data_IF_451598858417
#
_entry.id   IF_451598858417
#
_cell.length_a   1.000
_cell.length_b   1.000
_cell.length_c   1.000
_cell.angle_alpha   90.00
_cell.angle_beta   90.00
_cell.angle_gamma   90.00
#
_symmetry.space_group_name_H-M   'P 1'
#
loop_
_entity.id
_entity.type
_entity.pdbx_description
1 polymer ?
#
# COMPACT_ATOMS: atom_id res chain seq x y z
N UNK A 1 -50.45 -1.63 -57.64
CA UNK A 1 -49.74 -2.31 -56.82
C UNK A 1 -48.11 -1.23 -56.47
N UNK A 2 -48.21 -0.73 -55.32
CA UNK A 2 -46.69 -0.08 -55.12
C UNK A 2 -45.98 -1.51 -54.55
N UNK A 3 -45.13 -1.20 -54.57
CA UNK A 3 -44.06 -2.19 -54.58
C UNK A 3 -43.45 -1.30 -53.64
N UNK A 4 -42.94 -1.72 -52.03
CA UNK A 4 -42.54 -1.40 -51.01
C UNK A 4 -41.28 -1.35 -51.25
N UNK A 5 -39.76 -0.73 -50.65
CA UNK A 5 -38.50 -1.18 -51.23
C UNK A 5 -38.01 -1.56 -50.10
N UNK A 6 -37.57 -2.94 -50.06
CA UNK A 6 -36.89 -4.08 -49.31
C UNK A 6 -35.44 -2.91 -48.16
N UNK A 7 -35.90 -2.81 -47.14
CA UNK A 7 -35.10 -2.46 -46.72
C UNK A 7 -34.03 -3.58 -46.18
N UNK A 8 -32.90 -3.58 -46.84
CA UNK A 8 -31.46 -4.19 -46.40
C UNK A 8 -31.03 -3.50 -45.00
N UNK A 9 -31.63 -4.28 -44.14
CA UNK A 9 -30.99 -4.19 -42.69
C UNK A 9 -29.67 -4.59 -42.48
N UNK A 10 -28.47 -3.97 -42.88
CA UNK A 10 -27.13 -4.19 -42.85
C UNK A 10 -27.02 -4.38 -41.48
N UNK A 11 -26.51 -5.70 -41.16
CA UNK A 11 -26.13 -5.92 -39.65
C UNK A 11 -24.81 -5.89 -39.46
N UNK A 12 -23.89 -4.82 -39.35
CA UNK A 12 -22.83 -4.47 -38.64
C UNK A 12 -22.70 -5.27 -38.12
N UNK A 13 -22.00 -6.10 -38.30
CA UNK A 13 -20.68 -6.85 -37.50
C UNK A 13 -19.83 -6.35 -36.44
N UNK A 14 -20.53 -5.59 -35.46
CA UNK A 14 -19.33 -4.90 -34.52
C UNK A 14 -18.26 -6.04 -34.06
N UNK A 15 -16.87 -5.54 -34.81
CA UNK A 15 -16.23 -6.14 -34.42
C UNK A 15 -15.49 -5.73 -32.78
N UNK A 16 -15.93 -6.59 -32.29
CA UNK A 16 -15.45 -6.41 -30.63
C UNK A 16 -14.21 -6.13 -30.49
N UNK A 17 -13.34 -5.23 -30.46
CA UNK A 17 -11.61 -5.22 -30.24
C UNK A 17 -10.96 -6.50 -29.61
N UNK A 18 -10.26 -7.18 -29.94
CA UNK A 18 -9.60 -8.59 -29.25
C UNK A 18 -8.94 -7.97 -28.01
N UNK A 19 -9.24 -8.90 -27.19
CA UNK A 19 -8.59 -8.44 -26.34
C UNK A 19 -7.10 -9.60 -25.97
N UNK A 20 -6.43 -9.03 -26.09
CA UNK A 20 -5.31 -10.11 -25.70
C UNK A 20 -4.09 -8.88 -24.79
N UNK A 21 -4.37 -9.08 -23.32
CA UNK A 21 -3.33 -8.56 -22.62
C UNK A 21 -3.19 -9.24 -21.21
N UNK A 22 -2.71 -10.02 -21.13
CA UNK A 22 -2.15 -10.98 -19.44
C UNK A 22 -0.80 -10.77 -19.80
N UNK A 23 -0.18 -9.87 -20.63
CA UNK A 23 1.32 -10.00 -20.88
C UNK A 23 2.00 -9.59 -19.06
N UNK A 24 2.38 -10.50 -18.24
CA UNK A 24 3.29 -10.23 -17.57
C UNK A 24 2.08 -9.91 -15.83
N UNK A 25 0.74 -10.58 -15.99
CA UNK A 25 -0.30 -10.70 -14.89
C UNK A 25 -0.53 -12.24 -15.06
N UNK A 26 0.19 -12.39 -13.52
CA UNK A 26 -0.23 -14.20 -13.22
C UNK A 26 -0.97 -14.10 -12.10
N UNK A 27 -1.57 -15.22 -11.95
CA UNK A 27 -2.26 -15.69 -10.72
C UNK A 27 -1.23 -16.53 -9.68
N UNK A 28 -0.36 -16.38 -8.78
CA UNK A 28 0.65 -17.46 -8.46
C UNK A 28 0.42 -17.65 -7.15
N UNK A 29 -0.83 -17.53 -6.80
CA UNK A 29 -1.19 -18.45 -5.63
C UNK A 29 -3.35 -18.35 -5.70
N UNK A 30 -3.94 -19.58 -5.75
CA UNK A 30 -5.25 -19.43 -5.59
C UNK A 30 -5.45 -19.79 -4.04
N UNK A 31 -6.60 -19.14 -3.58
CA UNK A 31 -6.99 -19.42 -1.75
C UNK A 31 -7.96 -20.90 -2.60
N UNK A 32 -7.73 -21.75 -1.30
CA UNK A 32 -8.81 -22.81 -1.55
C UNK A 32 -10.00 -22.74 0.01
N UNK A 33 -9.70 -21.16 0.78
CA UNK A 33 -10.55 -21.29 1.68
C UNK A 33 -10.71 -19.85 1.69
N UNK A 34 -12.28 -19.22 2.63
CA UNK A 34 -12.18 -18.15 2.20
C UNK A 34 -11.12 -17.04 3.16
N UNK A 35 -10.18 -16.66 2.36
CA UNK A 35 -9.28 -15.88 2.81
C UNK A 35 -8.87 -14.30 2.48
N UNK A 36 -8.86 -13.38 3.33
CA UNK A 36 -9.33 -12.19 2.75
C UNK A 36 -8.00 -11.23 3.86
N UNK A 37 -7.44 -11.09 2.76
CA UNK A 37 -6.00 -10.41 3.40
C UNK A 37 -6.63 -8.90 3.09
N UNK A 38 -6.06 -8.08 4.06
CA UNK A 38 -6.12 -6.44 3.93
C UNK A 38 -4.72 -5.95 4.13
N UNK A 39 -4.97 -4.64 3.55
CA UNK A 39 -3.74 -3.70 3.10
C UNK A 39 -2.20 -4.64 2.54
N UNK A 40 -1.14 -3.81 3.15
CA UNK A 40 -0.22 -4.12 2.15
C UNK A 40 0.77 -5.26 2.80
N UNK A 41 1.45 -5.90 1.97
CA UNK A 41 2.43 -7.16 1.68
C UNK A 41 3.81 -6.29 2.58
N UNK A 42 3.74 -7.41 4.30
CA UNK A 42 5.47 -6.29 4.41
C UNK A 42 6.54 -7.15 4.11
N UNK A 43 7.52 -7.29 3.71
CA UNK A 43 8.88 -7.35 3.11
C UNK A 43 9.70 -7.85 4.69
N UNK A 44 9.94 -9.18 4.71
CA UNK A 44 11.04 -9.55 5.60
C UNK A 44 11.92 -10.54 5.07
N UNK A 45 13.31 -10.62 4.70
CA UNK A 45 13.80 -11.57 4.58
C UNK A 45 13.60 -12.54 3.60
N UNK A 46 13.11 -11.80 2.58
CA UNK A 46 12.53 -12.20 1.10
C UNK A 46 11.13 -13.06 1.31
N UNK A 47 10.50 -12.82 2.15
CA UNK A 47 9.19 -13.04 1.85
C UNK A 47 8.25 -11.90 2.35
N UNK A 48 7.24 -12.46 1.86
CA UNK A 48 5.81 -11.13 1.99
C UNK A 48 4.78 -11.60 3.46
N UNK A 49 4.83 -10.99 4.44
CA UNK A 49 4.17 -10.91 5.27
C UNK A 49 2.68 -10.30 5.38
N UNK A 50 1.53 -11.28 6.22
CA UNK A 50 0.61 -10.15 5.62
C UNK A 50 -0.25 -10.71 7.16
N UNK A 51 -1.64 -10.07 6.99
CA UNK A 51 -2.56 -10.56 8.09
C UNK A 51 -4.20 -10.49 7.23
N UNK A 52 -4.64 -11.56 7.28
CA UNK A 52 -6.00 -11.78 7.19
C UNK A 52 -6.95 -11.63 8.19
N UNK A 53 -8.36 -10.75 8.00
CA UNK A 53 -9.69 -10.88 8.69
C UNK A 53 -10.63 -12.05 8.54
N UNK A 54 -10.12 -12.75 7.45
CA UNK A 54 -11.16 -14.14 7.26
C UNK A 54 -9.84 -15.26 6.56
N UNK A 55 -10.64 -16.59 6.98
CA UNK A 55 -9.25 -18.03 6.84
C UNK A 55 -9.64 -18.17 7.89
N UNK A 56 -8.69 -19.73 8.34
CA UNK A 56 -8.04 -19.53 9.33
C UNK A 56 -9.29 -20.27 10.35
N UNK A 57 -8.49 -20.53 11.88
CA UNK A 57 -9.97 -21.14 12.89
C UNK A 57 -11.32 -20.46 13.09
N UNK A 58 -12.01 -21.40 12.85
CA UNK A 58 -13.42 -20.21 12.86
C UNK A 58 -13.58 -19.32 11.86
N UNK A 59 -12.83 -19.06 11.07
CA UNK A 59 -12.73 -17.93 9.64
C UNK A 59 -12.61 -16.54 10.89
N UNK A 60 -11.64 -16.30 11.87
CA UNK A 60 -11.61 -15.13 12.68
C UNK A 60 -9.98 -14.69 11.70
N UNK A 61 -9.44 -15.34 10.73
CA UNK A 61 -8.24 -14.76 10.12
C UNK A 61 -6.87 -15.02 11.00
N UNK A 62 -6.10 -14.95 10.04
CA UNK A 62 -4.68 -15.91 10.71
C UNK A 62 -3.01 -14.65 10.19
N UNK A 63 -2.08 -14.71 10.84
CA UNK A 63 -0.99 -13.86 10.34
C UNK A 63 -0.34 -15.31 9.74
N UNK A 64 -0.37 -14.67 8.52
CA UNK A 64 0.98 -15.42 7.18
C UNK A 64 1.80 -14.50 6.67
N UNK A 65 2.49 -15.62 5.74
CA UNK A 65 3.61 -15.01 4.80
C UNK A 65 3.62 -15.60 3.53
N UNK A 66 3.77 -14.97 2.68
CA UNK A 66 4.09 -15.82 0.94
C UNK A 66 5.50 -15.46 0.42
N UNK A 67 5.72 -17.19 0.17
CA UNK A 67 7.52 -16.84 -0.12
C UNK A 67 7.27 -16.70 -1.83
N UNK A 68 7.77 -15.74 -2.72
CA UNK A 68 7.31 -15.46 -4.07
C UNK A 68 8.51 -16.53 -4.60
N UNK A 69 9.79 -16.90 -4.34
CA UNK A 69 10.73 -17.74 -4.90
C UNK A 69 9.94 -19.12 -5.21
N UNK A 70 9.09 -19.68 -4.29
CA UNK A 70 8.48 -21.16 -4.44
C UNK A 70 6.45 -20.69 -4.50
N UNK A 71 6.17 -19.37 -4.96
CA UNK A 71 5.01 -19.33 -4.92
C UNK A 71 3.83 -20.17 -3.27
N UNK A 72 4.15 -20.15 -2.15
CA UNK A 72 4.18 -20.88 -1.08
C UNK A 72 3.56 -19.97 -0.23
N UNK A 73 2.19 -20.24 0.05
CA UNK A 73 1.62 -19.58 1.18
C UNK A 73 1.81 -20.47 2.60
N UNK A 74 1.81 -19.70 3.94
CA UNK A 74 2.12 -20.22 4.97
C UNK A 74 1.42 -19.95 5.82
N UNK A 75 0.36 -20.10 6.62
CA UNK A 75 -0.17 -19.72 8.09
C UNK A 75 0.51 -19.99 8.94
N UNK A 76 1.02 -19.10 9.49
CA UNK A 76 1.61 -19.22 10.60
C UNK A 76 0.96 -18.99 11.98
N UNK A 77 0.07 -18.20 12.33
CA UNK A 77 -0.63 -17.77 14.21
C UNK A 77 -2.42 -17.81 13.54
N UNK A 78 -3.05 -18.77 13.48
CA UNK A 78 -4.63 -18.45 13.44
C UNK A 78 -4.87 -17.46 15.00
N UNK A 79 -5.88 -16.60 14.97
CA UNK A 79 -6.40 -16.12 15.57
C UNK A 79 -7.64 -16.91 16.65
N UNK A 80 -8.13 -16.47 17.35
CA UNK A 80 -9.00 -17.54 18.55
C UNK A 80 -9.87 -16.64 18.71
N UNK A 81 -10.30 -15.70 18.57
CA UNK A 81 -10.86 -14.74 18.41
C UNK A 81 -11.88 -13.85 17.19
N UNK A 82 -12.17 -13.18 16.59
CA UNK A 82 -12.40 -12.24 15.31
C UNK A 82 -11.63 -11.40 16.41
N UNK A 83 -10.34 -10.52 15.20
CA UNK A 83 -9.77 -9.48 15.49
C UNK A 83 -9.84 -8.31 14.40
N UNK A 84 -10.06 -8.90 12.99
CA UNK A 84 -10.42 -7.89 12.35
C UNK A 84 -9.35 -6.68 12.16
N UNK A 85 -7.52 -7.60 12.23
CA UNK A 85 -6.49 -6.85 11.52
C UNK A 85 -6.50 -5.65 10.22
N UNK A 86 -6.40 -4.13 10.65
CA UNK A 86 -6.73 -3.47 9.78
C UNK A 86 -5.23 -2.63 9.18
N UNK A 87 -5.26 -2.25 7.66
CA UNK A 87 -4.16 -2.22 6.72
C UNK A 87 -3.02 -2.80 6.87
N UNK A 88 -2.71 -3.80 7.07
CA UNK A 88 -1.84 -5.02 7.22
C UNK A 88 -0.65 -5.07 8.30
N UNK A 89 0.13 -5.24 7.80
CA UNK A 89 1.58 -5.47 9.48
C UNK A 89 2.45 -4.39 9.27
N UNK A 90 3.27 -4.16 10.10
CA UNK A 90 4.58 -3.27 9.99
C UNK A 90 6.13 -3.45 10.52
N UNK A 91 7.08 -3.21 10.61
CA UNK A 91 7.72 -3.64 10.86
C UNK A 91 8.00 -3.10 11.94
N UNK A 92 8.37 -3.65 13.55
CA UNK A 92 8.24 -3.01 14.53
C UNK A 92 10.20 -2.86 14.91
N UNK A 93 10.62 -3.95 14.80
CA UNK A 93 12.25 -4.28 15.29
C UNK A 93 12.56 -5.48 14.62
N UNK A 94 13.77 -6.01 14.51
CA UNK A 94 14.41 -7.19 13.62
C UNK A 94 13.83 -8.09 13.59
N UNK A 95 12.82 -8.54 14.50
CA UNK A 95 12.04 -10.10 14.68
C UNK A 95 10.85 -9.93 15.24
N UNK A 96 10.19 -8.24 15.35
CA UNK A 96 8.56 -8.15 15.35
C UNK A 96 8.24 -7.58 14.26
N UNK A 97 6.25 -7.83 13.88
CA UNK A 97 6.19 -6.82 12.82
C UNK A 97 4.81 -6.50 14.18
N UNK A 98 4.61 -5.19 14.19
CA UNK A 98 3.18 -4.40 14.63
C UNK A 98 2.39 -4.36 13.97
N UNK A 99 0.83 -4.41 14.62
CA UNK A 99 -0.47 -4.59 13.80
C UNK A 99 -1.31 -3.75 14.81
N UNK A 100 -2.47 -3.70 13.54
CA UNK A 100 -3.85 -2.75 15.09
C UNK A 100 -4.37 -3.68 14.60
N UNK A 101 -6.11 -3.79 15.73
CA UNK A 101 -7.12 -4.68 15.03
C UNK A 101 -8.18 -4.24 16.09
N UNK A 102 -9.47 -4.33 14.80
CA UNK A 102 -10.51 -3.56 15.46
C UNK A 102 -11.16 -4.23 16.33
N UNK A 103 -11.33 -5.61 16.98
CA UNK A 103 -11.28 -6.33 17.53
C UNK A 103 -10.70 -7.49 18.36
N UNK A 104 -11.40 -8.33 19.25
CA UNK A 104 -10.62 -9.10 19.80
C UNK A 104 -9.79 -9.05 21.06
N UNK A 105 -10.02 -7.85 21.55
CA UNK A 105 -9.26 -7.10 23.15
C UNK A 105 -10.38 -7.28 24.01
N UNK A 106 -10.51 -6.52 25.19
CA UNK A 106 -11.29 -6.58 26.40
C UNK A 106 -13.01 -5.98 25.31
N UNK A 107 -13.91 -6.21 26.38
CA UNK A 107 -15.00 -5.97 25.83
C UNK A 107 -15.36 -6.17 23.92
N UNK A 108 -14.45 -6.99 23.41
CA UNK A 108 -14.61 -6.86 22.31
C UNK A 108 -14.11 -5.62 21.43
N UNK A 109 -13.40 -4.58 22.41
CA UNK A 109 -12.65 -3.89 21.45
C UNK A 109 -11.53 -4.27 20.53
N UNK A 110 -10.61 -3.26 20.07
CA UNK A 110 -9.42 -3.83 19.58
C UNK A 110 -8.49 -3.30 20.52
N UNK A 111 -7.33 -3.98 19.85
CA UNK A 111 -5.67 -3.82 20.33
C UNK A 111 -5.00 -3.11 19.20
N UNK A 112 -3.48 -2.81 20.01
CA UNK A 112 -2.40 -3.21 19.15
C UNK A 112 -1.20 -3.80 19.56
N UNK A 113 -1.31 -5.08 19.08
CA UNK A 113 -0.15 -6.47 19.27
C UNK A 113 1.25 -6.26 18.17
N UNK A 114 1.94 -6.98 18.50
CA UNK A 114 2.83 -7.68 17.90
C UNK A 114 3.00 -9.04 17.37
N UNK A 115 3.95 -9.18 16.60
CA UNK A 115 3.86 -10.80 15.70
C UNK A 115 5.56 -11.00 15.76
N UNK A 116 5.94 -12.38 16.72
CA UNK A 116 6.97 -12.43 16.77
C UNK A 116 7.66 -13.42 15.50
N UNK A 117 8.41 -13.39 14.88
CA UNK A 117 9.19 -13.87 13.73
C UNK A 117 9.27 -14.89 13.97
N UNK A 118 10.35 -15.47 15.08
CA UNK A 118 10.71 -16.36 15.43
C UNK A 118 10.12 -17.12 15.97
N UNK A 119 9.23 -17.20 17.00
CA UNK A 119 8.31 -18.33 17.64
C UNK A 119 6.92 -17.92 16.82
N UNK A 120 6.56 -17.50 16.08
CA UNK A 120 5.07 -17.00 15.24
C UNK A 120 4.24 -16.92 16.84
N UNK A 121 4.63 -16.10 17.69
CA UNK A 121 3.33 -15.86 18.92
C UNK A 121 3.45 -14.72 18.72
N UNK A 122 1.86 -14.36 19.29
CA UNK A 122 1.30 -13.04 19.30
C UNK A 122 1.29 -12.57 20.80
N UNK A 123 1.69 -11.28 20.56
CA UNK A 123 1.64 -10.17 22.03
C UNK A 123 0.72 -9.11 22.07
N UNK A 124 -0.01 -8.91 22.71
CA UNK A 124 -0.82 -7.38 23.26
C UNK A 124 -0.08 -6.60 23.90
N UNK A 125 0.07 -5.71 23.20
CA UNK A 125 0.58 -4.29 23.72
C UNK A 125 0.01 -3.39 24.00
N UNK A 126 -1.44 -3.53 24.17
CA UNK A 126 -2.36 -2.21 24.39
C UNK A 126 -3.54 -2.67 24.28
N UNK A 127 -4.51 -2.77 25.04
CA UNK A 127 -5.94 -2.89 24.70
C UNK A 127 -7.04 -1.57 24.80
N UNK A 128 -7.85 -1.71 23.35
CA UNK A 128 -8.43 -0.08 23.92
C UNK A 128 -9.51 -0.54 24.74
N UNK A 129 -9.74 0.89 25.64
CA UNK A 129 -10.53 0.65 26.70
C UNK A 129 -12.50 1.28 26.14
N UNK A 130 -12.15 1.29 24.78
CA UNK A 130 -13.41 1.81 23.96
C UNK A 130 -13.49 1.48 22.79
N UNK A 131 -14.54 1.15 21.76
CA UNK A 131 -14.43 1.36 20.87
C UNK A 131 -13.68 2.24 19.49
N UNK A 132 -12.93 2.21 18.93
CA UNK A 132 -12.26 3.27 18.38
C UNK A 132 -12.39 2.64 16.65
N UNK A 133 -11.87 1.99 16.29
CA UNK A 133 -12.49 1.58 15.00
C UNK A 133 -11.06 1.70 14.40
N UNK A 134 -9.88 0.92 14.15
CA UNK A 134 -8.67 1.38 13.51
C UNK A 134 -8.91 1.13 12.00
N UNK A 135 -8.53 2.02 11.20
CA UNK A 135 -8.83 1.76 9.44
C UNK A 135 -7.29 1.69 9.10
N UNK A 136 -6.02 1.59 9.11
CA UNK A 136 -4.84 2.04 8.79
C UNK A 136 -4.38 0.91 9.45
N UNK A 137 -2.73 0.38 8.64
CA UNK A 137 -1.44 0.02 9.70
C UNK A 137 -1.26 1.12 10.70
N UNK A 138 -0.52 0.52 11.44
CA UNK A 138 0.44 1.54 12.06
C UNK A 138 1.90 1.96 11.20
N UNK A 139 2.38 3.15 11.22
CA UNK A 139 3.08 3.71 10.57
C UNK A 139 4.15 4.57 11.57
N UNK A 140 5.09 4.76 10.99
CA UNK A 140 5.97 6.30 11.52
C UNK A 140 6.05 7.00 10.83
N UNK A 141 5.95 8.39 11.26
CA UNK A 141 5.75 9.83 10.59
C UNK A 141 6.75 10.28 11.36
N UNK A 142 8.24 9.90 11.92
CA UNK A 142 9.04 10.63 12.37
C UNK A 142 10.30 9.20 12.98
N UNK A 143 11.36 9.99 13.36
CA UNK A 143 12.09 8.99 14.56
C UNK A 143 11.51 9.18 15.95
N UNK A 144 11.17 8.51 16.92
CA UNK A 144 10.90 8.30 17.93
C UNK A 144 9.60 8.49 18.00
N UNK A 145 8.80 9.46 17.30
CA UNK A 145 6.97 9.71 17.24
C UNK A 145 6.16 8.42 17.42
N UNK A 146 7.39 7.25 17.93
CA UNK A 146 6.45 5.71 17.80
C UNK A 146 5.53 5.77 16.44
N UNK A 147 3.66 4.90 16.71
CA UNK A 147 3.60 4.77 15.51
C UNK A 147 2.05 4.58 15.41
N UNK A 148 1.63 5.40 14.27
CA UNK A 148 0.44 6.17 14.48
C UNK A 148 -0.48 5.32 13.13
N UNK A 149 -1.49 5.29 13.29
CA UNK A 149 -2.45 4.95 13.00
C UNK A 149 -4.02 5.88 12.46
N UNK A 150 -4.82 5.61 11.40
CA UNK A 150 -6.05 6.62 11.49
C UNK A 150 -7.48 5.59 12.57
N UNK A 151 -7.95 6.14 12.98
CA UNK A 151 -9.42 5.40 13.60
C UNK A 151 -10.41 6.22 12.63
N UNK A 152 -11.62 5.37 12.93
CA UNK A 152 -12.96 5.92 12.39
C UNK A 152 -13.67 6.77 13.70
N UNK A 153 -13.62 6.40 14.75
CA UNK A 153 -13.58 6.93 16.37
C UNK A 153 -12.46 6.96 17.49
N UNK A 154 -12.65 7.72 18.03
CA UNK A 154 -11.92 8.16 19.61
C UNK A 154 -11.19 9.62 19.40
N UNK A 155 -11.67 10.66 18.27
CA UNK A 155 -11.54 11.69 18.17
C UNK A 155 -12.87 12.49 19.00
N UNK A 156 -12.44 13.65 18.88
CA UNK A 156 -13.35 15.12 18.95
C UNK A 156 -14.95 14.49 18.52
N UNK A 157 -16.11 14.50 19.74
CA UNK A 157 -17.33 14.07 19.38
C UNK A 157 -17.58 12.74 18.21
N UNK A 158 -16.37 12.03 19.19
CA UNK A 158 -16.51 10.79 18.53
C UNK A 158 -16.08 10.46 16.95
N UNK A 159 -15.44 11.03 16.45
CA UNK A 159 -15.04 11.07 15.16
C UNK A 159 -13.72 10.53 14.43
N UNK A 160 -13.20 10.75 13.53
CA UNK A 160 -12.24 9.67 13.17
C UNK A 160 -10.66 11.12 14.24
N UNK A 161 -9.72 9.78 14.63
CA UNK A 161 -8.35 10.45 15.07
C UNK A 161 -6.99 9.89 14.41
N UNK A 162 -6.34 10.67 14.31
CA UNK A 162 -5.04 9.85 13.83
C UNK A 162 -4.55 9.70 15.33
N UNK A 163 -4.67 8.19 15.53
CA UNK A 163 -3.83 7.63 17.13
C UNK A 163 -2.45 7.37 17.04
N UNK A 164 -1.94 7.84 18.20
CA UNK A 164 -0.26 7.46 18.22
C UNK A 164 -0.25 5.85 19.29
N UNK A 165 0.46 5.15 18.77
CA UNK A 165 1.29 4.30 19.73
C UNK A 165 2.89 4.47 20.20
N UNK A 166 2.63 4.42 21.60
CA UNK A 166 3.82 4.73 22.08
C UNK A 166 4.33 3.31 23.03
N UNK A 167 5.14 2.50 22.75
CA UNK A 167 5.92 1.32 23.55
C UNK A 167 5.71 2.21 25.49
N UNK A 168 5.38 1.33 26.28
CA UNK A 168 4.90 1.53 27.30
C UNK A 168 3.72 2.83 27.65
N UNK A 169 3.68 3.52 26.66
CA UNK A 169 2.84 4.78 27.07
C UNK A 169 1.71 4.57 26.78
N UNK A 170 1.08 2.83 25.66
CA UNK A 170 -0.34 2.73 25.34
C UNK A 170 -0.86 3.41 24.16
N UNK A 171 -1.85 3.79 23.59
CA UNK A 171 -2.56 4.38 23.15
C UNK A 171 -3.41 5.74 23.38
N UNK A 172 -2.71 7.01 22.47
CA UNK A 172 -3.07 8.69 22.60
C UNK A 172 -3.98 8.78 20.94
N UNK A 173 -4.65 9.88 21.56
CA UNK A 173 -4.93 10.91 20.40
C UNK A 173 -4.09 11.89 19.77
N UNK A 174 -3.17 11.96 18.82
CA UNK A 174 -2.39 12.74 17.94
C UNK A 174 -2.93 13.98 17.63
N UNK A 175 -3.99 13.56 17.17
CA UNK A 175 -5.04 14.63 16.01
C UNK A 175 -6.80 14.20 15.90
N UNK A 176 -7.40 15.48 16.11
CA UNK A 176 -8.67 15.14 15.93
C UNK A 176 -9.31 15.44 14.69
N UNK A 177 -9.76 14.93 13.91
CA UNK A 177 -11.00 15.37 12.55
C UNK A 177 -12.27 15.86 13.00
N UNK A 178 -12.35 16.63 12.23
CA UNK A 178 -13.97 17.08 12.32
C UNK A 178 -14.36 16.89 10.68
N UNK A 179 -16.24 16.87 10.15
CA UNK A 179 -16.78 16.72 9.29
C UNK A 179 -15.63 17.65 8.20
N UNK A 180 -15.56 18.66 8.68
CA UNK A 180 -14.96 19.91 7.67
C UNK A 180 -13.43 19.49 6.97
N UNK A 181 -12.49 19.05 8.28
CA UNK A 181 -11.32 18.38 7.98
C UNK A 181 -11.09 17.06 6.79
N UNK A 182 -12.19 16.51 7.26
CA UNK A 182 -12.48 15.25 6.10
C UNK A 182 -12.46 14.16 7.42
N UNK A 183 -13.01 12.92 7.31
CA UNK A 183 -13.23 12.12 8.37
C UNK A 183 -13.00 10.66 7.39
N UNK A 184 -12.79 9.36 8.21
CA UNK A 184 -12.98 8.17 7.74
C UNK A 184 -11.22 8.19 7.10
N UNK A 185 -10.38 6.85 6.90
CA UNK A 185 -9.50 7.34 6.35
C UNK A 185 -8.92 5.83 5.81
N UNK A 186 -8.70 5.76 4.24
CA UNK A 186 -8.18 4.25 3.83
C UNK A 186 -6.65 4.26 3.70
N UNK A 187 -6.06 5.89 3.37
CA UNK A 187 -5.12 5.97 2.44
C UNK A 187 -4.19 6.43 3.50
N UNK A 188 -3.22 5.93 4.24
CA UNK A 188 -2.45 5.80 5.10
C UNK A 188 -1.45 7.16 5.53
N UNK A 189 -1.56 7.95 6.50
CA UNK A 189 -0.78 8.99 6.87
C UNK A 189 0.57 8.90 6.26
N UNK A 190 1.06 9.73 5.83
CA UNK A 190 2.44 10.24 4.73
C UNK A 190 3.51 11.50 5.28
N UNK A 191 4.15 11.31 6.05
CA UNK A 191 5.40 12.07 5.93
C UNK A 191 6.11 12.63 4.83
N UNK A 192 6.11 13.59 4.12
CA UNK A 192 7.03 13.91 3.45
C UNK A 192 6.92 15.44 3.07
N UNK A 193 8.63 16.00 2.50
CA UNK A 193 8.90 17.32 3.20
C UNK A 193 8.66 17.75 4.31
N UNK A 194 8.68 17.08 5.36
CA UNK A 194 9.17 17.34 6.88
C UNK A 194 7.69 18.23 7.29
N UNK A 195 6.45 17.78 6.31
CA UNK A 195 5.46 17.50 6.60
C UNK A 195 4.37 16.50 7.14
N UNK A 196 3.37 16.27 7.73
CA UNK A 196 2.74 14.79 7.37
C UNK A 196 1.51 15.43 7.00
N UNK A 197 0.88 14.94 5.81
CA UNK A 197 -0.04 14.96 5.14
C UNK A 197 -1.08 13.44 5.45
N UNK A 198 -2.25 14.02 5.28
CA UNK A 198 -3.61 12.82 4.84
C UNK A 198 -4.23 13.41 4.21
N UNK A 199 -5.14 12.13 3.57
CA UNK A 199 -6.05 12.38 2.69
C UNK A 199 -7.46 11.43 3.48
N UNK A 200 -8.32 12.52 3.31
CA UNK A 200 -10.12 12.01 3.88
C UNK A 200 -10.57 10.96 3.27
N UNK A 201 -11.64 9.99 3.59
CA UNK A 201 -11.88 9.19 2.69
C UNK A 201 -14.34 10.18 2.27
N UNK A 202 -14.07 10.65 3.54
CA UNK A 202 -15.44 11.36 3.33
C UNK A 202 -15.32 12.61 4.01
N UNK A 203 -16.42 13.68 4.17
CA UNK A 203 -16.10 15.17 4.68
C UNK A 203 -15.60 15.89 3.67
N UNK A 204 -15.17 17.09 4.43
CA UNK A 204 -14.76 18.43 3.76
C UNK A 204 -15.81 18.92 2.74
N UNK A 205 -16.58 19.23 1.67
CA UNK A 205 -17.92 19.58 1.12
C UNK A 205 -18.75 18.33 1.56
N UNK A 206 -19.50 18.73 2.30
CA UNK A 206 -20.47 17.62 2.77
C UNK A 206 -22.06 18.17 1.49
N UNK A 207 -21.89 18.94 0.79
CA UNK A 207 -23.19 18.68 -0.09
C UNK A 207 -22.89 17.64 -1.38
N UNK A 208 -21.66 17.03 -1.56
CA UNK A 208 -21.78 16.03 -2.36
C UNK A 208 -21.73 14.36 -1.55
N UNK A 209 -22.25 13.68 -2.63
CA UNK A 209 -22.40 12.01 -2.31
C UNK A 209 -23.45 11.80 -1.33
N UNK A 210 -24.46 12.71 -1.33
CA UNK A 210 -25.64 12.05 -1.16
C UNK A 210 -25.44 12.39 0.66
N UNK A 211 -24.72 13.77 1.00
CA UNK A 211 -24.16 14.44 2.74
C UNK A 211 -22.71 13.91 3.26
N UNK A 212 -22.28 12.85 2.69
CA UNK A 212 -21.32 12.39 3.24
C UNK A 212 -19.52 13.31 2.56
N UNK A 213 -19.92 14.19 1.57
CA UNK A 213 -18.57 14.84 1.04
C UNK A 213 -17.41 14.01 0.31
N UNK A 214 -16.98 14.57 -0.47
CA UNK A 214 -16.11 13.94 -1.09
C UNK A 214 -14.37 13.22 -0.45
N UNK A 215 -14.45 14.00 0.76
CA UNK A 215 -12.99 13.89 1.15
C UNK A 215 -12.19 15.42 1.10
N UNK A 216 -11.03 15.37 1.43
CA UNK A 216 -10.16 16.32 1.91
C UNK A 216 -9.18 15.83 2.15
N UNK A 217 -8.07 16.98 1.37
CA UNK A 217 -6.41 16.89 1.36
C UNK A 217 -5.73 17.70 2.46
N UNK A 218 -5.01 17.36 3.51
CA UNK A 218 -4.71 18.66 4.65
C UNK A 218 -3.22 18.36 5.22
N UNK A 219 -2.75 18.43 6.01
CA UNK A 219 -1.32 18.65 7.02
C UNK A 219 -2.36 18.30 8.36
N UNK A 220 -0.98 17.71 9.02
CA UNK A 220 -1.07 17.39 10.44
C UNK A 220 0.01 18.15 11.35
N UNK A 221 0.49 18.99 12.16
CA UNK A 221 1.10 19.19 12.88
C UNK A 221 1.41 18.29 14.12
N UNK A 222 2.33 17.40 14.37
CA UNK A 222 2.45 16.31 15.07
C UNK A 222 2.49 16.87 16.80
N UNK A 223 3.13 17.79 16.75
CA UNK A 223 3.42 18.67 17.86
C UNK A 223 2.09 19.37 18.75
N UNK A 224 1.29 19.93 17.89
CA UNK A 224 -0.03 20.54 18.29
C UNK A 224 -1.24 19.86 18.20
N UNK A 225 -1.18 18.57 17.74
CA UNK A 225 -2.26 17.99 17.29
C UNK A 225 -3.02 18.74 15.98
N UNK A 226 -2.69 20.05 15.48
CA UNK A 226 -3.19 20.72 14.67
C UNK A 226 -3.29 19.86 13.56
N UNK A 227 -5.03 19.93 13.16
CA UNK A 227 -5.09 19.42 11.61
C UNK A 227 -5.87 20.60 10.91
N UNK A 228 -5.21 21.04 9.49
CA UNK A 228 -5.19 22.12 8.69
C UNK A 228 -5.49 21.37 7.22
N UNK A 229 -7.00 21.61 6.98
CA UNK A 229 -7.13 20.87 5.44
C UNK A 229 -6.34 22.34 4.64
N UNK A 230 -6.27 22.01 3.31
CA UNK A 230 -5.82 22.52 2.54
C UNK A 230 -6.77 22.38 1.28
N UNK A 231 -7.37 21.23 1.32
CA UNK A 231 -8.37 21.49 -0.21
C UNK A 231 -9.38 20.66 0.51
N UNK A 232 -10.73 20.71 -0.14
CA UNK A 232 -12.03 20.13 0.10
C UNK A 232 -11.62 19.10 -1.60
N UNK A 233 -11.86 17.90 -1.79
CA UNK A 233 -12.05 17.57 -3.05
C UNK A 233 -13.91 17.35 -3.36
N UNK A 234 -13.21 17.74 -4.79
CA UNK A 234 -15.01 17.64 -5.74
C UNK A 234 -14.52 16.47 -6.79
N UNK A 235 -15.89 15.44 -6.27
CA UNK A 235 -16.09 14.28 -6.60
C UNK A 235 -16.24 14.19 -8.21
N UNK A 236 -16.78 15.43 -9.16
CA UNK A 236 -17.03 15.34 -10.59
C UNK A 236 -15.71 15.97 -11.04
N UNK A 237 -14.59 16.73 -10.27
CA UNK A 237 -12.99 17.29 -11.14
C UNK A 237 -11.88 16.33 -10.48
N UNK A 238 -11.94 16.15 -9.19
CA UNK A 238 -11.24 15.51 -8.70
C UNK A 238 -10.90 13.78 -8.30
N UNK A 239 -12.61 13.22 -7.90
CA UNK A 239 -12.76 12.22 -7.52
C UNK A 239 -12.99 12.69 -6.15
N UNK A 240 -13.26 10.99 -5.73
CA UNK A 240 -13.72 10.80 -4.36
C UNK A 240 -13.42 9.75 -3.25
N UNK A 241 -13.33 9.66 -2.32
CA UNK A 241 -13.24 8.17 -1.69
C UNK A 241 -11.50 8.11 -1.94
N UNK A 242 -10.48 8.57 -1.36
CA UNK A 242 -9.43 8.49 -1.61
C UNK A 242 -9.15 7.38 -1.40
N UNK A 243 -7.76 5.95 -1.93
CA UNK A 243 -7.84 4.98 -1.40
C UNK A 243 -6.29 5.02 -0.95
N UNK A 244 -5.35 5.77 -1.72
CA UNK A 244 -3.65 5.77 -1.70
C UNK A 244 -3.80 7.49 -1.71
N UNK A 245 -2.43 7.61 -1.17
CA UNK A 245 -1.85 8.92 -1.04
C UNK A 245 -0.24 8.86 -1.12
N UNK A 246 0.43 9.12 -2.15
CA UNK A 246 2.05 8.72 -2.69
C UNK A 246 2.95 9.87 -2.61
N UNK A 247 3.73 9.93 -2.71
CA UNK A 247 5.16 10.65 -3.27
C UNK A 247 5.53 10.47 -4.21
N UNK A 248 5.67 10.88 -5.68
CA UNK A 248 6.02 10.96 -6.70
C UNK A 248 6.12 12.01 -7.69
N UNK A 249 7.10 11.91 -8.34
CA UNK A 249 8.23 13.10 -9.09
C UNK A 249 7.63 14.48 -8.62
N UNK A 250 7.62 14.74 -7.07
CA UNK A 250 7.46 15.50 -6.84
C UNK A 250 5.96 16.71 -6.08
N UNK A 251 5.23 15.38 -6.67
CA UNK A 251 3.56 15.52 -6.26
C UNK A 251 3.12 14.42 -5.45
N UNK A 252 2.17 15.03 -4.78
CA UNK A 252 1.22 13.51 -4.06
C UNK A 252 0.17 13.14 -4.94
N UNK A 253 0.54 11.73 -5.54
CA UNK A 253 -0.62 11.14 -6.57
C UNK A 253 -1.39 10.32 -5.75
N UNK A 254 -2.67 10.13 -5.56
CA UNK A 254 -3.53 9.59 -5.18
C UNK A 254 -4.71 8.76 -6.29
N UNK A 255 -5.10 7.57 -5.62
CA UNK A 255 -6.27 6.64 -6.27
C UNK A 255 -7.66 7.05 -5.44
N UNK A 256 -8.51 7.68 -6.55
CA UNK A 256 -10.07 7.69 -5.79
C UNK A 256 -11.37 6.93 -6.36
N UNK A 257 -11.92 6.21 -5.15
CA UNK A 257 -12.43 5.02 -5.61
C UNK A 257 -13.98 5.11 -6.41
N UNK A 258 -14.03 6.60 -5.51
CA UNK A 258 -15.12 6.84 -6.23
C UNK A 258 -15.28 8.40 -7.01
N UNK A 259 -16.22 9.31 -7.67
CA UNK A 259 -16.35 10.48 -8.29
C UNK A 259 -15.76 10.34 -9.87
N UNK A 260 -14.93 11.36 -10.45
CA UNK A 260 -14.64 10.97 -12.06
C UNK A 260 -15.69 11.62 -12.46
N UNK A 261 -16.37 10.43 -12.96
CA UNK A 261 -17.73 10.66 -13.64
C UNK A 261 -18.79 10.31 -13.22
N UNK A 262 -19.86 11.67 -12.58
CA UNK A 262 -21.22 11.10 -11.74
C UNK A 262 -22.17 11.33 -12.83
N UNK A 263 -21.86 10.73 -14.38
CA UNK A 263 -22.94 10.36 -14.88
C UNK A 263 -23.12 8.90 -14.86
N UNK A 264 -22.30 8.23 -14.09
CA UNK A 264 -22.42 7.00 -13.56
C UNK A 264 -22.45 6.67 -12.13
N UNK A 265 -22.77 4.90 -11.96
CA UNK A 265 -22.71 3.94 -10.43
C UNK A 265 -23.29 5.19 -10.11
N UNK A 266 -25.07 5.25 -9.90
CA UNK A 266 -25.81 6.07 -9.79
C UNK A 266 -25.87 7.23 -9.07
N UNK A 267 -24.73 7.94 -9.86
CA UNK A 267 -24.63 9.55 -9.31
C UNK A 267 -23.07 9.50 -8.21
N UNK A 268 -22.41 8.29 -8.27
CA UNK A 268 -21.12 8.18 -7.45
C UNK A 268 -20.14 8.77 -8.32
N UNK A 269 -20.14 8.07 -9.83
CA UNK A 269 -18.75 7.80 -10.52
C UNK A 269 -17.89 6.63 -10.04
N UNK A 270 -17.29 6.25 -10.87
CA UNK A 270 -16.55 5.32 -10.36
C UNK A 270 -14.92 5.10 -10.24
N UNK A 271 -14.56 6.58 -10.24
CA UNK A 271 -13.62 6.86 -9.80
C UNK A 271 -12.54 7.06 -10.38
N UNK A 272 -11.38 7.92 -10.15
CA UNK A 272 -10.26 8.53 -11.03
C UNK A 272 -8.68 8.78 -10.45
N UNK A 273 -8.15 8.68 -11.03
CA UNK A 273 -6.84 9.04 -10.59
C UNK A 273 -6.26 10.92 -10.81
N UNK A 274 -4.90 11.19 -9.49
CA UNK A 274 -5.04 12.18 -9.86
C UNK A 274 -3.83 12.60 -8.47
N UNK A 275 -3.43 13.85 -8.72
CA UNK A 275 -2.16 14.50 -7.36
C UNK A 275 -2.65 15.89 -6.73
N UNK A 276 -2.50 15.99 -5.93
CA UNK A 276 -2.41 17.32 -5.43
C UNK A 276 -0.78 17.98 -5.44
N UNK A 277 -0.74 19.20 -5.82
CA UNK A 277 0.49 19.65 -5.72
C UNK A 277 0.47 20.93 -4.25
N UNK A 278 1.53 20.42 -3.05
CA UNK A 278 1.50 21.16 -1.98
C UNK A 278 2.35 22.41 -2.51
N UNK A 279 2.73 22.48 -3.10
CA UNK A 279 3.15 24.19 -3.60
C UNK A 279 1.92 25.30 -3.97
N UNK A 280 0.71 25.00 -4.40
CA UNK A 280 -0.61 25.76 -4.63
C UNK A 280 -1.15 25.12 -3.70
N UNK A 281 -1.25 24.22 -3.77
CA UNK A 281 -2.82 23.19 -2.68
C UNK A 281 -3.76 22.89 -4.14
N UNK A 282 -3.35 22.59 -5.09
CA UNK A 282 -3.93 22.81 -5.99
C UNK A 282 -4.52 21.13 -6.24
N UNK A 283 -5.49 20.80 -7.05
CA UNK A 283 -5.93 18.92 -7.51
C UNK A 283 -6.11 18.87 -8.46
N UNK A 284 -5.09 18.16 -9.60
CA UNK A 284 -5.31 17.81 -11.05
C UNK A 284 -5.96 16.19 -10.98
N UNK A 285 -7.06 16.20 -11.67
CA UNK A 285 -7.27 14.61 -11.97
C UNK A 285 -6.70 14.28 -13.93
N UNK A 286 -5.80 13.45 -13.85
CA UNK A 286 -5.25 13.39 -15.27
C UNK A 286 -6.01 11.93 -15.81
N UNK A 287 -6.96 11.13 -15.28
CA UNK A 287 -7.29 9.69 -15.62
C UNK A 287 -8.82 9.76 -14.60
N UNK A 288 -10.13 9.24 -15.76
CA UNK A 288 -11.04 8.89 -15.03
C UNK A 288 -11.07 7.14 -15.00
N UNK A 289 -11.65 6.35 -14.16
CA UNK A 289 -11.38 5.44 -14.62
C UNK A 289 -12.94 4.61 -14.42
N UNK A 290 -13.73 4.79 -15.59
CA UNK A 290 -15.41 4.90 -15.83
C UNK A 290 -15.87 3.36 -16.40
N UNK A 291 -14.80 2.83 -16.84
CA UNK A 291 -15.22 2.22 -17.96
C UNK A 291 -14.84 0.51 -18.32
N UNK A 292 -15.03 -0.36 -18.87
CA UNK A 292 -14.22 -1.71 -18.73
C UNK A 292 -12.64 -1.22 -19.39
N UNK A 293 -12.67 -0.74 -20.07
CA UNK A 293 -11.31 -0.30 -20.66
C UNK A 293 -10.29 0.31 -19.62
N UNK A 294 -10.80 0.74 -19.17
CA UNK A 294 -9.87 2.38 -18.13
C UNK A 294 -9.82 1.22 -16.49
N UNK A 295 -10.78 0.73 -16.51
CA UNK A 295 -10.76 0.08 -14.85
C UNK A 295 -12.61 0.57 -13.94
N UNK A 296 -12.06 0.26 -12.86
CA UNK A 296 -13.32 1.08 -12.31
C UNK A 296 -12.70 0.85 -10.72
N UNK A 297 -12.99 1.51 -9.96
CA UNK A 297 -12.62 1.87 -8.30
C UNK A 297 -10.92 1.71 -8.64
N UNK A 298 -10.17 2.76 -8.72
CA UNK A 298 -8.38 2.42 -8.67
C UNK A 298 -8.40 2.54 -6.80
N UNK A 299 -7.33 1.45 -6.50
CA UNK A 299 -7.30 1.06 -5.18
C UNK A 299 -5.81 1.63 -4.84
N UNK A 300 -4.96 1.26 -5.11
CA UNK A 300 -3.31 1.04 -4.66
C UNK A 300 -2.80 1.83 -5.69
N UNK A 301 -1.26 2.34 -5.36
CA UNK A 301 -0.25 2.77 -5.79
C UNK A 301 0.76 2.10 -5.24
N UNK A 302 1.68 1.84 -6.48
CA UNK A 302 3.45 1.53 -5.84
C UNK A 302 3.67 2.79 -7.05
N UNK A 303 4.86 3.21 -6.77
CA UNK A 303 6.11 3.93 -7.44
C UNK A 303 6.95 2.71 -7.82
N UNK A 304 7.76 2.52 -8.82
CA UNK A 304 8.73 1.74 -9.92
C UNK A 304 9.54 2.61 -10.75
N UNK A 305 10.74 3.14 -10.13
CA UNK A 305 11.48 4.05 -10.98
C UNK A 305 11.18 5.23 -11.45
N UNK A 306 10.51 5.44 -12.64
CA UNK A 306 10.15 6.80 -13.43
C UNK A 306 8.35 6.51 -13.45
N UNK A 307 8.36 5.41 -12.93
CA UNK A 307 6.43 5.03 -13.31
C UNK A 307 5.82 4.67 -11.88
N UNK A 308 4.00 4.84 -12.07
CA UNK A 308 3.79 4.71 -11.23
C UNK A 308 2.42 3.92 -11.21
N UNK A 309 2.55 2.27 -10.92
CA UNK A 309 1.67 1.25 -11.21
C UNK A 309 0.06 1.09 -10.32
N UNK A 310 -0.84 0.97 -10.86
CA UNK A 310 -1.91 1.04 -10.07
C UNK A 310 -2.62 -0.31 -10.60
N UNK A 311 -3.53 -0.55 -9.13
CA UNK A 311 -4.94 -1.42 -10.25
C UNK A 311 -6.39 -1.07 -9.74
N UNK A 312 -7.34 -1.45 -10.68
CA UNK A 312 -8.81 -1.40 -10.09
C UNK A 312 -9.38 -2.59 -9.58
N UNK A 313 -10.62 -2.36 -8.66
CA UNK A 313 -11.57 -3.08 -8.18
C UNK A 313 -12.46 -3.63 -9.22
N UNK A 314 -12.62 -3.17 -10.35
CA UNK A 314 -13.44 -3.73 -11.00
C UNK A 314 -13.26 -3.05 -12.32
N UNK A 315 -13.89 -2.81 -13.44
CA UNK A 315 -14.09 -2.80 -15.04
C UNK A 315 -12.97 -4.25 -15.63
N UNK A 316 -12.60 -4.20 -16.65
CA UNK A 316 -11.97 -5.41 -17.66
C UNK A 316 -13.49 -5.95 -17.67
N UNK A 317 -12.99 -7.34 -18.49
CA UNK A 317 -14.00 -8.32 -18.95
C UNK A 317 -14.78 -8.92 -17.53
N UNK A 318 -16.12 -8.63 -17.62
CA UNK A 318 -17.28 -9.47 -16.17
C UNK A 318 -16.64 -8.79 -14.69
N UNK A 319 -15.75 -7.56 -15.13
CA UNK A 319 -15.71 -6.39 -13.94
C UNK A 319 -14.92 -7.11 -13.04
N UNK A 320 -13.48 -7.91 -13.29
CA UNK A 320 -12.58 -8.55 -12.42
C UNK A 320 -11.47 -7.58 -12.47
N UNK A 321 -11.24 -6.17 -12.88
CA UNK A 321 -10.14 -5.13 -12.48
C UNK A 321 -9.30 -5.13 -13.85
N UNK A 322 -8.55 -4.13 -13.60
CA UNK A 322 -7.32 -3.50 -14.70
C UNK A 322 -6.23 -3.46 -14.02
N UNK A 323 -4.74 -3.52 -14.57
CA UNK A 323 -3.74 -3.56 -13.97
C UNK A 323 -3.09 -2.40 -14.84
N UNK A 324 -3.06 -0.85 -14.16
CA UNK A 324 -2.42 0.06 -14.85
C UNK A 324 -0.76 0.63 -14.52
N UNK A 325 -0.39 1.59 -15.76
CA UNK A 325 0.58 2.38 -15.56
C UNK A 325 0.31 3.41 -15.87
N UNK A 326 1.40 4.50 -15.12
CA UNK A 326 1.49 5.66 -15.29
C UNK A 326 2.74 6.16 -15.24
N UNK A 327 2.81 6.76 -16.81
CA UNK A 327 4.34 7.52 -17.05
C UNK A 327 4.58 8.70 -17.30
N UNK A 328 5.49 9.96 -17.43
CA UNK A 328 5.87 11.21 -17.11
C UNK A 328 4.42 11.83 -16.12
N UNK A 329 4.51 11.35 -15.15
CA UNK A 329 3.86 11.76 -14.37
C UNK A 329 2.02 11.55 -14.47
N UNK A 330 1.55 11.83 -15.63
CA UNK A 330 -0.16 11.99 -15.80
C UNK A 330 -0.48 10.70 -17.17
N UNK A 331 0.50 10.20 -17.82
CA UNK A 331 -0.05 9.11 -18.96
C UNK A 331 -0.07 7.98 -18.56
N UNK A 332 -1.43 7.51 -18.57
CA UNK A 332 -1.97 6.33 -18.26
C UNK A 332 -2.51 5.53 -19.29
N UNK A 333 -1.36 4.20 -19.23
CA UNK A 333 -2.06 3.19 -20.18
C UNK A 333 -2.53 1.65 -19.04
N UNK A 334 -3.26 0.83 -19.75
CA UNK A 334 -3.59 -0.23 -19.11
C UNK A 334 -2.76 -1.23 -20.01
N UNK A 335 -1.95 -2.11 -19.07
CA UNK A 335 -1.39 -2.71 -18.94
C UNK A 335 -1.29 -4.41 -18.52
N UNK A 336 -2.25 -4.68 -17.88
CA UNK A 336 -2.89 -5.69 -17.96
C UNK A 336 -4.46 -5.54 -17.43
N UNK A 337 -5.35 -7.01 -18.12
CA UNK A 337 -6.87 -6.82 -17.14
C UNK A 337 -6.99 -8.27 -16.98
N UNK A 338 -7.54 -8.36 -15.48
CA UNK A 338 -7.86 -9.28 -14.98
C UNK A 338 -9.03 -10.19 -15.59
N UNK A 339 -8.85 -11.53 -15.36
CA UNK A 339 -9.72 -12.84 -15.52
C UNK A 339 -9.66 -13.70 -14.36
N UNK A 340 -10.89 -14.18 -14.88
CA UNK A 340 -10.90 -15.27 -13.87
C UNK A 340 -9.89 -16.17 -13.60
N UNK A 341 -8.79 -16.40 -13.81
CA UNK A 341 -7.90 -16.84 -14.06
C UNK A 341 -6.96 -16.56 -13.07
N UNK A 342 -7.22 -15.01 -12.82
CA UNK A 342 -6.22 -14.13 -12.35
C UNK A 342 -6.73 -13.43 -11.35
N UNK A 343 -7.88 -13.58 -11.05
CA UNK A 343 -8.58 -13.09 -9.52
C UNK A 343 -9.58 -11.55 -10.13
N UNK A 344 -10.05 -11.19 -9.00
CA UNK A 344 -10.77 -10.50 -9.27
C UNK A 344 -11.09 -9.36 -8.36
N UNK A 345 -11.72 -7.92 -7.63
CA UNK A 345 -11.76 -7.14 -7.20
C UNK A 345 -10.51 -7.26 -6.55
N UNK A 346 -9.65 -6.51 -6.82
CA UNK A 346 -8.11 -6.00 -6.23
C UNK A 346 -8.17 -5.54 -5.06
N UNK A 347 -7.97 -5.37 -3.76
CA UNK A 347 -7.46 -4.76 -2.80
C UNK A 347 -6.75 -3.53 -3.24
N UNK A 348 -6.65 -2.40 -2.56
CA UNK A 348 -5.68 -1.54 -2.50
C UNK A 348 -4.45 -1.74 -1.90
N UNK A 349 -3.91 -2.81 -1.29
CA UNK A 349 -2.79 -3.40 -0.73
C UNK A 349 -1.70 -3.84 -1.92
N UNK A 350 -0.86 -3.34 -2.78
CA UNK A 350 0.00 -3.44 -3.97
C UNK A 350 1.05 -3.20 -3.36
N UNK A 351 1.92 -4.25 -3.72
CA UNK A 351 3.63 -3.99 -3.03
C UNK A 351 4.54 -4.26 -4.32
N UNK A 352 5.74 -3.73 -3.93
CA UNK A 352 6.79 -4.10 -4.96
C UNK A 352 7.41 -5.40 -3.95
N UNK A 353 7.65 -6.10 -5.06
CA UNK A 353 8.75 -7.37 -4.48
C UNK A 353 9.58 -7.47 -5.66
N UNK A 354 10.98 -7.42 -5.59
CA UNK A 354 11.92 -7.75 -6.92
C UNK A 354 11.41 -7.44 -8.05
N UNK A 355 11.15 -7.89 -9.13
CA UNK A 355 10.66 -7.66 -10.50
C UNK A 355 8.91 -7.43 -10.55
N UNK A 356 8.12 -8.46 -9.53
CA UNK A 356 7.05 -8.24 -9.20
C UNK A 356 6.27 -6.94 -8.33
N UNK A 357 5.06 -6.63 -8.60
CA UNK A 357 4.04 -6.39 -8.10
C UNK A 357 2.95 -7.18 -7.70
N UNK A 358 3.22 -7.50 -6.28
CA UNK A 358 2.49 -8.17 -6.10
C UNK A 358 0.68 -7.70 -5.18
N UNK A 359 -0.33 -8.27 -5.43
CA UNK A 359 -1.55 -7.89 -4.72
C UNK A 359 -2.57 -8.81 -5.15
N UNK A 360 -4.10 -8.97 -3.67
CA UNK A 360 -4.21 -9.64 -3.89
C UNK A 360 -6.15 -9.68 -4.12
N UNK A 361 -6.20 -10.82 -4.88
CA UNK A 361 -7.81 -10.64 -5.32
C UNK A 361 -9.11 -11.41 -4.15
N UNK A 362 -10.06 -10.95 -4.15
CA UNK A 362 -10.88 -11.15 -3.15
C UNK A 362 -11.69 -12.55 -3.88
N UNK A 363 -12.05 -12.42 -5.03
CA UNK A 363 -12.67 -13.75 -5.95
C UNK A 363 -12.01 -13.66 -7.27
N UNK A 364 -12.63 -15.09 -8.06
CA UNK A 364 -12.07 -15.52 -8.84
C UNK A 364 -11.11 -16.77 -8.38
N UNK A 365 -10.22 -16.78 -9.36
CA UNK A 365 -9.53 -18.16 -9.54
C UNK A 365 -10.28 -19.27 -9.70
N UNK A 366 -9.70 -20.70 -9.83
CA UNK A 366 -10.15 -22.28 -9.80
C UNK A 366 -11.47 -22.26 -9.11
N UNK A 367 -11.42 -21.46 -7.56
CA UNK A 367 -12.12 -21.80 -6.34
C UNK A 367 -13.31 -20.48 -6.43
N UNK A 368 -13.20 -19.45 -7.00
CA UNK A 368 -14.21 -18.04 -7.00
C UNK A 368 -13.73 -17.47 -5.55
N UNK A 369 -12.69 -17.91 -4.63
CA UNK A 369 -11.86 -17.79 -3.35
C UNK A 369 -10.95 -16.47 -3.37
N UNK A 370 -10.73 -16.15 -4.68
CA UNK A 370 -9.50 -14.86 -4.85
C UNK A 370 -7.98 -15.75 -4.71
N UNK A 371 -7.16 -14.57 -4.87
CA UNK A 371 -6.07 -15.31 -4.42
C UNK A 371 -4.48 -14.15 -4.74
N UNK A 372 -3.41 -14.62 -4.93
CA UNK A 372 -2.55 -13.66 -4.93
C UNK A 372 -2.06 -13.11 -6.44
N UNK A 373 -2.42 -12.45 -6.96
CA UNK A 373 -1.60 -12.16 -8.50
C UNK A 373 -0.46 -11.00 -8.76
N UNK A 374 0.56 -11.52 -9.10
CA UNK A 374 1.40 -10.61 -9.60
C UNK A 374 1.98 -9.88 -11.33
N UNK A 375 2.13 -8.69 -11.07
CA UNK A 375 2.54 -8.09 -12.19
C UNK A 375 4.30 -8.26 -12.62
N UNK A 376 4.52 -9.21 -13.59
CA UNK A 376 5.82 -9.44 -13.57
C UNK A 376 6.28 -7.44 -14.37
N UNK A 377 7.29 -6.70 -13.76
CA UNK A 377 7.78 -5.77 -14.70
C UNK A 377 8.15 -5.56 -15.97
N UNK A 378 8.35 -4.81 -16.85
CA UNK A 378 8.92 -4.68 -17.87
C UNK A 378 10.87 -4.81 -17.61
N UNK A 379 11.44 -5.61 -18.52
CA UNK A 379 13.12 -5.76 -18.51
C UNK A 379 13.35 -4.36 -18.36
N UNK A 380 14.72 -3.97 -17.56
CA UNK A 380 14.82 -2.79 -17.14
C UNK A 380 14.57 -1.72 -16.19
N UNK A 381 13.39 -1.99 -15.80
CA UNK A 381 12.48 -1.14 -14.34
C UNK A 381 13.02 -2.28 -13.13
N UNK A 382 13.78 -3.04 -12.80
CA UNK A 382 14.26 -3.44 -11.69
C UNK A 382 14.87 -2.16 -11.23
N UNK A 383 14.67 -1.91 -9.40
CA UNK A 383 15.44 -1.50 -8.86
C UNK A 383 17.23 -2.30 -9.23
N UNK A 384 18.07 -1.37 -9.40
CA UNK A 384 19.67 -1.77 -9.66
C UNK A 384 19.75 -2.17 -8.26
N UNK A 385 19.95 -3.59 -7.98
CA UNK A 385 19.66 -4.56 -7.12
C UNK A 385 20.94 -4.05 -5.94
N UNK A 386 20.71 -3.38 -4.72
CA UNK A 386 22.12 -3.02 -4.43
C UNK A 386 23.12 -3.99 -4.20
N UNK A 387 24.15 -3.39 -4.55
CA UNK A 387 25.54 -4.57 -4.79
C UNK A 387 25.74 -5.19 -3.21
N UNK A 388 25.93 -6.58 -3.27
CA UNK A 388 25.84 -7.54 -2.26
C UNK A 388 27.20 -6.68 -1.97
N UNK A 389 27.44 -6.39 -0.43
CA UNK A 389 28.20 -6.41 0.71
C UNK A 389 29.01 -8.32 0.78
N UNK A 390 30.09 -8.50 0.49
CA UNK A 390 30.50 -9.67 0.59
C UNK A 390 31.23 -9.48 1.80
N UNK A 391 31.72 -10.04 3.17
CA UNK A 391 32.78 -9.91 4.47
C UNK A 391 33.42 -11.99 4.10
N UNK A 392 34.46 -11.53 4.19
CA UNK A 392 35.33 -12.73 4.33
C UNK A 392 36.06 -12.30 5.42
N UNK A 393 36.66 -13.53 6.47
CA UNK A 393 37.87 -13.50 7.09
C UNK A 393 39.14 -13.89 6.73
N UNK A 394 40.04 -13.11 6.74
CA UNK A 394 41.26 -13.89 6.17
C UNK A 394 42.71 -13.49 6.89
N UNK A 395 42.85 -14.49 7.57
CA UNK A 395 43.89 -14.37 8.67
C UNK A 395 43.47 -13.13 9.86
N UNK A 396 44.18 -12.28 9.96
CA UNK A 396 43.75 -11.33 11.41
C UNK A 396 43.18 -10.02 10.43
N UNK A 397 42.31 -10.28 9.42
CA UNK A 397 41.52 -9.17 8.70
C UNK A 397 40.48 -9.65 8.19
N UNK A 398 39.58 -8.96 8.14
CA UNK A 398 38.07 -8.83 7.20
C UNK A 398 38.57 -8.36 5.95
N UNK A 399 38.50 -8.64 4.56
CA UNK A 399 38.06 -9.00 3.44
C UNK A 399 36.36 -8.19 2.81
N UNK A 400 36.48 -6.90 2.40
CA UNK A 400 35.06 -6.57 2.52
C UNK A 400 35.42 -6.52 0.49
N UNK A 401 34.06 -7.44 -0.16
CA UNK A 401 34.18 -7.01 -1.37
C UNK A 401 32.91 -6.42 -2.29
N UNK A 402 32.70 -6.22 -3.19
CA UNK A 402 31.41 -5.72 -3.69
C UNK A 402 31.61 -5.77 -5.30
N UNK A 403 30.44 -6.01 -6.02
CA UNK A 403 30.71 -5.96 -7.39
C UNK A 403 31.06 -4.69 -8.36
N UNK A 404 31.83 -5.13 -9.37
CA UNK A 404 32.67 -4.37 -9.79
C UNK A 404 31.50 -3.31 -10.50
N UNK A 405 30.46 -3.85 -11.25
CA UNK A 405 29.42 -2.73 -11.93
C UNK A 405 28.79 -1.87 -10.67
N UNK A 406 29.25 -1.67 -9.32
CA UNK A 406 28.98 -0.81 -8.71
C UNK A 406 30.12 0.20 -7.84
N UNK A 407 30.61 0.61 -8.94
CA UNK A 407 31.75 1.72 -9.22
C UNK A 407 31.06 2.97 -8.46
N UNK A 408 29.81 3.55 -8.78
CA UNK A 408 29.01 4.50 -8.07
C UNK A 408 29.03 4.22 -6.30
N UNK A 409 29.21 3.28 -6.16
CA UNK A 409 28.76 3.50 -4.56
C UNK A 409 30.51 3.50 -3.40
N UNK A 410 30.67 3.92 -2.37
CA UNK A 410 31.64 3.83 -1.19
C UNK A 410 31.34 2.45 -0.30
N UNK A 411 32.41 2.36 0.13
CA UNK A 411 32.26 1.76 1.73
C UNK A 411 32.21 2.57 2.50
N UNK A 412 31.45 2.07 4.03
CA UNK A 412 31.54 2.90 4.98
C UNK A 412 31.55 2.25 5.88
N UNK A 413 31.87 2.34 7.48
CA UNK A 413 32.33 1.93 8.24
C UNK A 413 31.66 2.80 9.58
N UNK A 414 31.43 2.47 10.54
CA UNK A 414 30.45 3.17 12.06
C UNK A 414 30.68 2.11 13.10
N UNK A 415 31.29 2.37 14.29
CA UNK A 415 31.42 1.18 15.26
C UNK A 415 29.50 1.26 16.11
N UNK A 416 28.98 2.02 15.84
CA UNK A 416 27.58 1.59 16.27
C UNK A 416 26.68 1.97 15.25
N UNK A 417 25.37 1.24 15.84
CA UNK A 417 24.30 1.50 14.54
C UNK A 417 23.66 2.90 14.59
N UNK A 418 23.74 3.56 16.56
CA UNK A 418 23.48 4.34 16.32
C UNK A 418 24.28 5.77 16.34
N UNK A 419 25.25 5.57 15.70
CA UNK A 419 25.97 6.84 15.52
C UNK A 419 25.73 7.72 14.04
N UNK A 420 25.22 8.74 14.26
CA UNK A 420 25.16 9.47 13.05
C UNK A 420 26.47 9.63 12.07
N UNK A 421 27.44 9.35 12.35
CA UNK A 421 28.68 9.66 11.82
C UNK A 421 29.39 8.36 11.31
N UNK A 422 29.47 7.69 9.84
CA UNK A 422 29.87 7.18 8.59
C UNK A 422 30.97 7.79 8.87
N UNK A 423 31.82 6.83 8.35
CA UNK A 423 33.42 6.84 7.90
C UNK A 423 33.96 6.61 6.68
N UNK A 424 33.89 6.97 5.57
CA UNK A 424 34.69 6.33 4.08
C UNK A 424 36.11 5.75 4.57
N UNK A 425 35.86 4.11 4.08
CA UNK A 425 36.75 3.37 3.66
C UNK A 425 37.53 3.61 2.99
N UNK A 426 38.39 4.04 2.41
CA UNK A 426 39.44 3.60 1.11
C UNK A 426 39.96 2.39 1.42
N UNK A 427 39.65 1.74 0.47
CA UNK A 427 40.09 0.64 0.25
C UNK A 427 41.36 0.39 -0.88
N UNK A 428 42.21 -0.99 -1.21
CA UNK A 428 43.41 -0.81 -1.72
C UNK A 428 43.12 -1.10 -3.67
N UNK A 429 41.63 -1.23 -3.53
CA UNK A 429 41.32 -1.42 -4.84
C UNK A 429 39.98 -0.58 -5.22
N UNK A 430 38.72 -0.38 -6.36
CA UNK A 430 38.23 -0.20 -6.49
C UNK A 430 36.89 -0.88 -6.13
N UNK A 431 36.72 -1.75 -5.79
CA UNK A 431 35.59 -2.75 -4.84
C UNK A 431 36.17 -3.45 -4.39
N UNK A 432 37.34 -3.36 -3.48
CA UNK A 432 37.84 -4.69 -2.35
C UNK A 432 38.10 -3.20 -1.09
N UNK A 433 38.42 -3.40 -0.13
CA UNK A 433 38.73 -3.26 1.42
C UNK A 433 39.07 -4.18 2.37
N UNK A 434 40.00 -4.21 2.95
CA UNK A 434 40.54 -4.84 3.92
C UNK A 434 40.58 -4.28 5.22
N UNK A 435 40.38 -4.55 6.18
CA UNK A 435 39.98 -3.86 7.96
C UNK A 435 40.43 -5.02 8.63
N UNK A 436 41.63 -4.30 9.54
CA UNK A 436 42.23 -5.30 10.43
C UNK A 436 41.30 -5.54 11.69
N UNK A 437 41.62 -6.63 11.88
CA UNK A 437 40.43 -7.21 13.29
C UNK A 437 41.37 -6.58 14.56
N UNK A 438 41.02 -5.54 15.14
CA UNK A 438 41.49 -5.34 16.12
C UNK A 438 40.42 -5.74 17.90
N UNK A 439 39.48 -6.25 17.65
CA UNK A 439 38.75 -6.91 18.79
C UNK A 439 37.30 -6.18 19.03
N UNK A 440 37.30 -4.84 18.19
CA UNK A 440 36.26 -3.96 18.05
C UNK A 440 35.29 -4.43 17.34
N UNK A 441 33.48 -4.26 17.45
CA UNK A 441 32.79 -4.19 16.77
C UNK A 441 32.75 -3.04 15.50
N UNK A 442 32.66 -3.36 14.16
CA UNK A 442 32.63 -2.48 13.00
C UNK A 442 31.30 -2.77 12.02
N UNK A 443 30.89 -1.48 11.65
CA UNK A 443 28.97 -1.75 11.12
C UNK A 443 29.71 -1.48 9.53
N UNK A 444 29.36 -1.96 8.74
CA UNK A 444 29.67 -1.75 7.45
C UNK A 444 28.75 -1.60 6.25
N UNK A 445 28.57 -0.21 5.45
CA UNK A 445 27.47 -0.82 4.52
C UNK A 445 28.26 0.19 3.45
N UNK A 446 27.61 -0.19 2.14
CA UNK A 446 27.45 0.45 0.66
C UNK A 446 26.59 1.87 0.56
N UNK A 447 27.32 2.78 0.60
CA UNK A 447 26.26 4.70 0.37
C UNK A 447 26.85 4.55 -1.20
N UNK A 448 25.81 4.80 -1.94
CA UNK A 448 25.92 5.59 -3.23
C UNK A 448 25.36 7.48 -2.91
#
# INVERSE_FOLDING_TARGET
>A
MRKLPFVALLLAVLTVPAFSHAAGLTNVFSFTEETKIKGLFTEVNGELYFACEKGGAMNFGYIGKFNPASNTLTALQPFLVETKVKGGLTRYTSNELLFVCEKGGAANFGFVGTFNLVDNSITRLHEFPAETKPKTAPIQLGTNDGWFFYTDKGGTANLGSLARFQPGAGVSVAASFTLDTGIKFDALPLLWSNQVYYAAREGGDTNQLAGKGAGAIGTIDLATGTVTKLVNLNAANHGAKIKSLIPFNGLLHFTADEGGDLTENTGKGWGALGYFNPADNSVTRYFVCDDVTTGRKPRGLVPVGDRLYFNCGEGGPNTFGTFGCVTNGTNVTIVGVNTETIGAKTDAGITRFGRFIYFVTELGTPNFLGGISAYELPDGLEPAQPPALTIARVGNSLQLSWPQSASAFVLERCDALTSASWTIIAGPGVNTATVLLDGSAGLFRLRR
#
